data_IF_412165901749
#
_entry.id   IF_412165901749
#
_cell.length_a   1.000
_cell.length_b   1.000
_cell.length_c   1.000
_cell.angle_alpha   90.00
_cell.angle_beta   90.00
_cell.angle_gamma   90.00
#
_symmetry.space_group_name_H-M   'P 1'
#
loop_
_entity.id
_entity.type
_entity.pdbx_description
1 polymer ?
#
# COMPACT_ATOMS: atom_id res chain seq x y z
N UNK A 1 9.71 -10.03 -9.73
CA UNK A 1 10.06 -9.35 -8.06
C UNK A 1 10.67 -8.02 -8.89
N UNK A 2 9.79 -7.05 -8.61
CA UNK A 2 10.04 -5.32 -8.97
C UNK A 2 9.98 -5.09 -7.53
N UNK A 3 10.64 -3.85 -7.33
CA UNK A 3 10.13 -2.94 -6.64
C UNK A 3 9.22 -1.89 -6.36
N UNK A 4 8.30 -1.37 -5.92
CA UNK A 4 7.30 -0.73 -5.72
C UNK A 4 6.71 0.39 -4.68
N UNK A 5 6.74 1.23 -4.98
CA UNK A 5 6.34 2.30 -4.24
C UNK A 5 4.97 2.01 -3.40
N UNK A 6 3.98 1.72 -2.25
CA UNK A 6 2.79 1.47 -1.10
C UNK A 6 2.60 2.96 -0.98
N UNK A 7 1.49 3.32 -0.67
CA UNK A 7 0.80 4.72 -0.33
C UNK A 7 -0.18 4.37 0.64
N UNK A 8 -0.17 4.89 2.03
CA UNK A 8 -0.93 4.71 2.42
C UNK A 8 -1.78 6.48 2.96
N UNK A 9 -2.81 6.20 2.99
CA UNK A 9 -3.18 7.89 3.58
C UNK A 9 -4.44 7.86 4.35
N UNK A 10 -4.11 8.86 5.31
CA UNK A 10 -5.18 8.52 6.43
C UNK A 10 -4.65 8.14 8.03
N UNK A 11 -3.60 7.17 7.42
CA UNK A 11 -2.57 6.55 8.91
C UNK A 11 -3.17 7.91 9.96
N UNK A 12 -3.10 6.87 11.58
CA UNK A 12 -3.12 7.77 12.45
C UNK A 12 -1.41 8.49 12.76
N UNK A 13 -1.27 9.31 13.64
CA UNK A 13 -0.24 10.17 13.13
C UNK A 13 0.84 9.36 14.43
N UNK A 14 -0.37 8.63 15.62
CA UNK A 14 0.21 7.95 16.53
C UNK A 14 1.54 6.16 15.79
N UNK A 15 0.88 6.11 14.60
CA UNK A 15 1.35 4.99 13.63
C UNK A 15 2.90 4.91 13.07
N UNK A 16 3.38 6.57 12.91
CA UNK A 16 4.23 6.84 12.73
C UNK A 16 5.63 6.68 12.97
N UNK A 17 5.81 5.31 13.97
CA UNK A 17 6.96 4.72 14.43
C UNK A 17 7.56 3.91 13.34
N UNK A 18 9.08 4.01 12.90
CA UNK A 18 9.55 3.11 11.75
C UNK A 18 9.02 1.91 11.95
N UNK A 19 9.38 1.16 13.25
CA UNK A 19 8.86 0.11 13.80
C UNK A 19 7.57 -0.64 13.36
N UNK A 20 6.25 0.11 13.35
CA UNK A 20 4.98 0.40 13.29
C UNK A 20 4.60 -0.15 12.10
N UNK A 21 5.36 1.01 11.09
CA UNK A 21 5.02 1.40 9.69
C UNK A 21 5.40 0.38 8.84
N UNK A 22 6.81 -0.55 9.24
CA UNK A 22 7.84 -1.81 8.99
C UNK A 22 6.58 -2.69 8.82
N UNK A 23 6.23 -3.07 9.84
CA UNK A 23 5.04 -3.77 10.63
C UNK A 23 3.80 -3.84 9.75
N UNK A 24 3.12 -2.90 9.62
CA UNK A 24 2.02 -2.75 8.45
C UNK A 24 2.84 -2.75 7.21
N UNK A 25 3.52 -2.09 6.53
CA UNK A 25 4.17 -2.70 5.33
C UNK A 25 4.62 -3.95 5.24
N UNK A 26 4.71 -4.51 6.21
CA UNK A 26 4.71 -6.00 6.13
C UNK A 26 3.70 -7.26 5.43
N UNK A 27 2.68 -6.14 6.39
CA UNK A 27 0.79 -6.51 6.30
C UNK A 27 1.24 -6.94 4.82
N UNK A 28 1.53 -5.86 4.19
CA UNK A 28 1.36 -5.78 2.33
C UNK A 28 2.17 -6.91 1.95
N UNK A 29 3.42 -6.64 1.84
CA UNK A 29 4.86 -7.42 1.43
C UNK A 29 6.04 -7.17 2.21
N UNK A 30 7.06 -7.85 1.99
CA UNK A 30 8.65 -7.50 2.78
C UNK A 30 8.90 -6.16 2.09
N UNK A 31 8.90 -4.81 2.79
CA UNK A 31 9.62 -3.45 3.14
C UNK A 31 10.97 -3.91 2.80
N UNK A 32 10.85 -2.65 1.81
CA UNK A 32 12.83 -2.62 1.39
C UNK A 32 13.15 -1.38 1.65
N UNK A 33 12.35 -0.64 2.00
CA UNK A 33 12.48 0.59 2.26
C UNK A 33 11.65 1.63 3.03
N UNK A 34 11.50 2.76 3.80
CA UNK A 34 10.36 3.44 4.19
C UNK A 34 11.27 4.67 4.22
N UNK A 35 10.09 5.53 3.60
CA UNK A 35 10.01 7.09 3.03
C UNK A 35 9.25 8.35 3.81
N UNK A 36 9.58 8.25 4.69
CA UNK A 36 8.30 9.21 5.68
C UNK A 36 8.36 10.43 5.64
N UNK A 37 7.19 10.89 4.37
CA UNK A 37 7.06 12.05 4.07
C UNK A 37 6.08 13.40 4.78
N UNK A 38 6.76 13.53 6.24
CA UNK A 38 5.89 14.35 6.87
C UNK A 38 5.69 15.42 6.06
N UNK A 39 4.76 15.97 5.58
CA UNK A 39 4.70 17.62 5.22
C UNK A 39 3.83 18.40 6.78
N UNK A 40 5.22 19.13 7.06
CA UNK A 40 4.43 19.78 8.41
C UNK A 40 3.64 20.53 8.37
N UNK A 41 2.69 21.08 6.88
CA UNK A 41 1.80 22.21 6.22
C UNK A 41 0.49 21.16 6.08
N UNK A 42 0.90 20.06 5.85
CA UNK A 42 -0.62 19.76 5.21
C UNK A 42 -1.28 18.85 6.23
N UNK A 43 -2.46 19.01 6.58
CA UNK A 43 -3.55 18.05 6.94
C UNK A 43 -3.29 16.49 7.02
N UNK A 44 -2.50 15.69 6.12
CA UNK A 44 -2.43 14.62 5.89
C UNK A 44 -0.60 14.26 5.82
N UNK A 45 -0.57 13.35 7.16
CA UNK A 45 1.13 13.27 7.10
C UNK A 45 0.78 11.74 5.86
N UNK A 46 1.36 11.72 4.76
CA UNK A 46 1.59 10.16 3.90
C UNK A 46 2.96 9.71 4.36
N UNK A 47 3.05 8.43 4.43
CA UNK A 47 3.77 7.27 4.37
C UNK A 47 3.53 6.51 2.87
N UNK A 48 5.15 6.83 2.44
CA UNK A 48 6.00 5.82 0.89
C UNK A 48 6.44 4.77 2.18
N UNK A 49 6.01 3.50 1.52
CA UNK A 49 6.94 2.58 1.59
C UNK A 49 7.34 1.88 0.18
N UNK A 50 9.13 1.30 -0.06
CA UNK A 50 9.40 0.49 -0.94
C UNK A 50 8.96 -0.70 -0.57
N UNK A 51 7.93 -1.44 -1.31
CA UNK A 51 8.21 -2.85 -0.82
C UNK A 51 8.40 -3.75 -2.13
N UNK A 52 8.70 -4.68 -1.60
CA UNK A 52 9.00 -6.15 -2.80
C UNK A 52 7.77 -6.71 -3.37
N UNK A 53 7.03 -6.50 -4.86
CA UNK A 53 5.99 -6.75 -5.30
C UNK A 53 6.19 -8.11 -5.99
N UNK A 54 5.98 -9.42 -5.60
CA UNK A 54 5.30 -9.98 -6.94
C UNK A 54 4.38 -9.86 -8.10
N UNK A 55 4.65 -10.06 -8.90
CA UNK A 55 3.48 -9.77 -9.91
C UNK A 55 2.98 -11.20 -10.40
N UNK A 56 3.19 -12.31 -9.81
CA UNK A 56 2.84 -13.53 -10.19
C UNK A 56 1.74 -14.09 -9.38
N UNK A 57 1.76 -12.70 -8.32
CA UNK A 57 0.76 -13.43 -7.02
C UNK A 57 -0.50 -11.86 -6.95
N UNK A 58 -1.62 -12.04 -6.50
CA UNK A 58 -2.04 -11.20 -6.40
C UNK A 58 -2.11 -9.95 -5.55
N UNK A 59 -2.32 -8.83 -5.74
CA UNK A 59 -2.03 -7.14 -5.27
C UNK A 59 -2.57 -7.10 -3.87
N UNK A 60 -1.75 -7.00 -2.92
CA UNK A 60 -3.13 -6.49 -1.84
C UNK A 60 -3.16 -4.91 -1.88
N UNK A 61 -4.81 -4.88 -2.32
CA UNK A 61 -5.03 -3.68 -2.23
C UNK A 61 -5.63 -2.82 -0.99
N UNK A 62 -5.70 -3.81 -0.20
CA UNK A 62 -6.40 -3.27 1.05
C UNK A 62 -5.94 -4.26 2.41
N UNK A 63 -5.86 -3.36 3.55
CA UNK A 63 -5.21 -4.03 4.50
C UNK A 63 -6.17 -3.77 6.08
N UNK A 64 -5.82 -4.16 6.84
CA UNK A 64 -6.85 -3.55 8.19
C UNK A 64 -5.99 -3.61 9.03
N UNK A 65 -6.18 -1.90 9.67
CA UNK A 65 -4.80 -1.70 10.58
C UNK A 65 -5.73 -0.97 11.81
N UNK A 66 -5.70 -1.50 12.86
CA UNK A 66 -5.98 -0.95 13.87
C UNK A 66 -7.86 -1.12 13.69
N UNK A 67 -8.50 -1.91 13.20
CA UNK A 67 -10.26 -2.18 13.08
C UNK A 67 -10.22 -1.17 12.08
N UNK A 68 -9.58 -0.92 10.95
CA UNK A 68 -9.61 0.47 10.22
C UNK A 68 -9.12 -0.50 9.10
N UNK A 69 -10.28 -0.42 7.88
CA UNK A 69 -9.98 -1.06 6.62
C UNK A 69 -9.40 0.60 5.82
N UNK A 70 -7.60 0.10 5.36
CA UNK A 70 -7.16 1.39 5.02
C UNK A 70 -6.73 0.84 3.18
N UNK A 71 -6.96 1.44 2.46
CA UNK A 71 -6.45 1.26 1.03
C UNK A 71 -5.06 1.05 0.74
N UNK A 72 -4.60 0.38 0.09
CA UNK A 72 -3.38 0.58 -0.10
C UNK A 72 -3.42 0.98 -2.14
N UNK A 73 -2.57 2.21 -2.07
CA UNK A 73 -2.19 2.84 -3.35
C UNK A 73 -0.86 2.50 -3.66
N UNK A 74 -0.81 1.44 -4.88
CA UNK A 74 1.03 1.52 -5.45
C UNK A 74 1.07 2.12 -6.72
N UNK A 75 2.10 3.30 -6.43
CA UNK A 75 2.63 4.36 -7.09
C UNK A 75 3.84 3.47 -7.95
N UNK A 76 4.06 3.79 -9.42
CA UNK A 76 4.69 3.43 -10.29
C UNK A 76 5.02 1.76 -10.62
N UNK A 77 3.97 1.61 -10.40
CA UNK A 77 4.24 -0.03 -10.79
C UNK A 77 4.34 0.04 -12.54
N UNK A 78 4.94 -1.40 -12.83
CA UNK A 78 4.59 -0.98 -14.24
C UNK A 78 3.69 -1.64 -15.14
N UNK A 79 3.47 -1.03 -16.06
CA UNK A 79 1.69 -1.34 -16.82
C UNK A 79 0.98 -2.62 -16.30
N UNK A 80 2.04 -3.58 -16.59
CA UNK A 80 1.85 -5.07 -16.48
C UNK A 80 1.33 -5.26 -14.91
N UNK A 81 1.75 -4.78 -14.06
CA UNK A 81 0.98 -4.68 -12.77
C UNK A 81 -0.32 -3.61 -12.29
N UNK A 82 -0.72 -2.51 -13.23
CA UNK A 82 -1.70 -2.06 -13.65
C UNK A 82 -2.44 -2.72 -13.86
N UNK A 83 -2.53 -3.62 -15.01
CA UNK A 83 -3.59 -4.40 -15.72
C UNK A 83 -3.67 -5.85 -15.03
N UNK A 84 -2.91 -6.39 -14.31
CA UNK A 84 -3.58 -6.60 -12.90
C UNK A 84 -4.30 -6.24 -11.78
N UNK A 85 -4.04 -5.23 -11.49
CA UNK A 85 -5.09 -4.40 -10.72
C UNK A 85 -6.41 -4.45 -11.46
N UNK A 86 -6.13 -3.75 -12.53
CA UNK A 86 -8.12 -3.87 -13.44
C UNK A 86 -8.77 -4.91 -13.08
N UNK A 87 -7.83 -5.97 -13.60
CA UNK A 87 -8.57 -7.77 -13.69
C UNK A 87 -9.19 -7.77 -12.41
N UNK A 88 -8.70 -7.38 -11.06
CA UNK A 88 -8.64 -7.95 -9.91
C UNK A 88 -10.05 -6.83 -9.59
N UNK A 89 -10.39 -6.09 -10.12
CA UNK A 89 -11.35 -4.84 -10.03
C UNK A 89 -12.60 -4.97 -10.29
N UNK A 90 -12.43 -5.84 -11.94
CA UNK A 90 -13.51 -5.95 -13.11
C UNK A 90 -13.85 -7.19 -12.26
N UNK A 91 -13.40 -8.38 -11.72
CA UNK A 91 -13.56 -9.73 -10.92
C UNK A 91 -14.38 -9.51 -9.54
N UNK A 92 -13.80 -8.59 -8.82
CA UNK A 92 -14.93 -8.46 -7.75
C UNK A 92 -16.41 -7.49 -7.72
N UNK A 93 -16.41 -6.71 -9.39
CA UNK A 93 -17.56 -6.05 -9.57
C UNK A 93 -18.37 -6.76 -9.90
N UNK A 94 -18.03 -8.15 -10.73
CA UNK A 94 -18.92 -9.21 -11.12
C UNK A 94 -19.38 -10.32 -10.23
N UNK A 95 -18.90 -9.99 -9.01
CA UNK A 95 -19.10 -11.22 -7.92
C UNK A 95 -19.99 -10.29 -6.66
N UNK A 96 -20.27 -9.09 -7.22
CA UNK A 96 -21.28 -8.35 -6.21
C UNK A 96 -22.38 -8.25 -6.99
N UNK A 97 -23.29 -8.97 -7.88
CA UNK A 97 -24.51 -8.97 -8.45
C UNK A 97 -24.69 -10.31 -8.81
#
# INVERSE_FOLDING_TARGET
>A
MILAWIRFSGLPRFLYKNWVLEEIGSLVRKVAKLDIKTNSGARDQFTMMAVFVDLKKPLTSQVLINERVQRVKFEALPVVGAMMMAKEMIQTRWSRK
#
